data_IF_533141024469
#
_entry.id   IF_533141024469
#
_cell.length_a   1.000
_cell.length_b   1.000
_cell.length_c   1.000
_cell.angle_alpha   90.00
_cell.angle_beta   90.00
_cell.angle_gamma   90.00
#
_symmetry.space_group_name_H-M   'P 1'
#
loop_
_entity.id
_entity.type
_entity.pdbx_description
1 polymer ?
#
# COMPACT_ATOMS: atom_id res chain seq x y z
N UNK A 1 -17.99 -4.95 -19.51
CA UNK A 1 -17.48 -5.11 -18.96
C UNK A 1 -17.56 -5.07 -17.24
N UNK A 2 -18.42 -6.20 -16.38
CA UNK A 2 -18.48 -5.92 -15.06
C UNK A 2 -17.23 -5.34 -14.50
N UNK A 3 -17.04 -4.24 -13.33
CA UNK A 3 -16.03 -4.33 -12.20
C UNK A 3 -16.25 -4.62 -11.49
N UNK A 4 -15.28 -5.33 -11.02
CA UNK A 4 -14.79 -6.36 -9.62
C UNK A 4 -14.54 -5.66 -8.51
N UNK A 5 -13.75 -4.76 -9.17
CA UNK A 5 -12.99 -3.67 -7.47
C UNK A 5 -12.74 -2.94 -8.29
N UNK A 6 -11.92 -1.66 -7.39
CA UNK A 6 -11.33 -0.50 -7.49
C UNK A 6 -9.87 -0.81 -6.64
N UNK A 7 -8.77 0.15 -7.58
CA UNK A 7 -7.64 0.34 -6.95
C UNK A 7 -6.95 1.59 -6.46
N UNK A 8 -7.13 2.51 -5.61
CA UNK A 8 -6.93 3.64 -4.87
C UNK A 8 -4.98 3.31 -4.95
N UNK A 9 -4.45 4.21 -6.05
CA UNK A 9 -3.48 4.49 -6.40
C UNK A 9 -2.52 5.60 -5.85
N UNK A 10 -1.66 5.91 -4.50
CA UNK A 10 -1.36 6.77 -3.54
C UNK A 10 0.58 6.75 -5.05
N UNK A 11 0.24 8.23 -5.69
CA UNK A 11 1.43 8.64 -6.25
C UNK A 11 2.07 10.05 -5.44
N UNK A 12 3.85 10.09 -5.72
CA UNK A 12 3.70 11.58 -5.59
C UNK A 12 4.09 12.33 -6.71
N UNK A 13 3.47 13.49 -6.39
CA UNK A 13 2.97 14.73 -7.56
C UNK A 13 4.60 14.69 -8.44
N UNK A 14 4.17 14.74 -9.62
CA UNK A 14 5.05 14.67 -10.89
C UNK A 14 5.87 13.57 -11.65
N UNK A 15 5.17 12.47 -10.80
CA UNK A 15 5.49 11.07 -11.24
C UNK A 15 4.44 10.65 -12.41
N UNK A 16 4.52 11.13 -13.34
CA UNK A 16 3.89 10.90 -14.26
C UNK A 16 3.78 9.66 -15.18
N UNK A 17 5.02 9.19 -15.02
CA UNK A 17 5.50 8.01 -15.79
C UNK A 17 4.62 6.69 -15.00
N UNK A 18 4.89 7.06 -13.65
CA UNK A 18 4.22 6.16 -12.49
C UNK A 18 2.49 5.63 -12.83
N UNK A 19 2.05 6.74 -13.45
CA UNK A 19 0.44 7.07 -13.19
C UNK A 19 0.10 6.82 -14.85
N UNK A 20 1.36 6.82 -15.57
CA UNK A 20 0.74 6.40 -17.13
C UNK A 20 0.92 5.01 -17.29
N UNK A 21 1.94 4.42 -16.80
CA UNK A 21 1.64 2.96 -17.00
C UNK A 21 0.67 1.86 -15.91
N UNK A 22 0.37 2.61 -14.80
CA UNK A 22 -0.78 2.12 -14.41
C UNK A 22 -2.24 2.49 -14.67
N UNK A 23 -2.26 3.25 -15.92
CA UNK A 23 -3.20 3.66 -16.13
C UNK A 23 -3.53 2.52 -17.52
N UNK A 24 -2.27 2.70 -18.40
CA UNK A 24 -2.21 1.63 -19.91
C UNK A 24 -2.61 0.28 -18.86
N UNK A 25 -1.38 -0.20 -17.86
CA UNK A 25 -2.14 -1.49 -17.27
C UNK A 25 -3.99 -1.67 -16.61
N UNK A 26 -3.99 -0.74 -16.39
CA UNK A 26 -5.44 -0.85 -16.01
C UNK A 26 -6.61 -0.86 -16.76
N UNK A 27 -6.56 -0.30 -17.91
CA UNK A 27 -7.35 0.37 -19.22
C UNK A 27 -7.92 -1.46 -19.81
N UNK A 28 -7.34 -2.60 -19.54
CA UNK A 28 -8.14 -3.98 -20.01
C UNK A 28 -8.39 -4.69 -18.63
N UNK A 29 -8.37 -4.12 -17.51
CA UNK A 29 -8.42 -4.81 -15.85
C UNK A 29 -10.15 -4.78 -15.91
N UNK A 30 -10.77 -6.02 -15.25
CA UNK A 30 -12.04 -5.74 -14.81
C UNK A 30 -12.09 -5.15 -13.32
N UNK A 31 -10.62 -4.03 -13.00
CA UNK A 31 -10.73 -3.21 -12.31
C UNK A 31 -10.54 -1.84 -12.38
N UNK A 32 -11.36 -0.87 -11.47
CA UNK A 32 -11.70 0.72 -11.63
C UNK A 32 -9.75 0.91 -11.27
N UNK A 33 -9.46 2.26 -11.76
CA UNK A 33 -7.91 2.92 -10.84
C UNK A 33 -8.89 4.74 -10.85
N UNK A 34 -8.03 4.55 -9.73
CA UNK A 34 -8.41 5.93 -9.08
C UNK A 34 -6.87 6.43 -8.24
N UNK A 35 -6.37 7.27 -9.08
CA UNK A 35 -5.04 7.73 -8.57
C UNK A 35 -5.33 9.39 -8.17
N UNK A 36 -4.65 8.99 -6.65
CA UNK A 36 -3.93 10.33 -5.97
C UNK A 36 -2.94 10.80 -5.87
N UNK A 37 -2.89 11.99 -6.34
CA UNK A 37 -1.58 12.98 -6.09
C UNK A 37 -1.10 12.92 -4.80
N UNK A 38 -0.13 12.67 -4.57
CA UNK A 38 0.18 13.70 -3.02
C UNK A 38 1.19 14.46 -3.61
N UNK A 39 0.89 15.57 -2.57
CA UNK A 39 1.89 17.16 -2.82
C UNK A 39 3.26 17.23 -2.11
N UNK A 40 2.68 16.87 -0.40
CA UNK A 40 3.38 17.00 0.87
C UNK A 40 3.74 15.73 1.00
N UNK A 41 4.47 14.58 0.80
CA UNK A 41 4.28 13.54 1.43
C UNK A 41 4.69 13.14 2.69
N UNK A 42 5.50 14.21 3.73
CA UNK A 42 5.48 14.03 4.81
C UNK A 42 4.29 14.40 5.63
N UNK A 43 3.44 15.43 4.92
CA UNK A 43 2.50 16.02 5.89
C UNK A 43 0.96 15.26 5.45
N UNK A 44 0.74 14.88 3.88
CA UNK A 44 -0.32 14.33 3.49
C UNK A 44 -0.61 12.62 3.69
N UNK A 45 0.66 11.98 3.94
CA UNK A 45 0.58 10.31 5.01
C UNK A 45 0.81 10.37 6.07
N UNK A 46 0.94 12.01 6.51
CA UNK A 46 0.75 12.11 8.39
C UNK A 46 -0.78 11.77 8.99
N UNK A 47 -1.05 10.57 9.36
CA UNK A 47 -2.56 10.31 10.28
C UNK A 47 -3.29 11.45 11.06
N UNK A 48 -1.93 12.12 11.73
CA UNK A 48 -2.18 13.11 13.02
C UNK A 48 -2.52 14.40 12.44
N UNK A 49 -2.00 14.84 10.92
CA UNK A 49 -1.91 15.91 10.15
C UNK A 49 -2.92 16.25 10.01
N UNK A 50 -3.66 17.51 9.55
CA UNK A 50 -5.02 18.22 9.22
C UNK A 50 -5.50 17.72 7.36
N UNK A 51 -4.34 17.27 6.52
CA UNK A 51 -4.11 16.99 5.41
C UNK A 51 -4.00 15.51 5.34
N UNK A 52 -3.70 14.71 6.46
CA UNK A 52 -3.50 13.07 6.24
C UNK A 52 -4.96 13.09 6.71
N UNK A 53 -5.86 13.54 7.49
CA UNK A 53 -7.15 13.40 7.84
C UNK A 53 -8.36 13.97 6.51
N UNK A 54 -7.45 14.91 5.69
CA UNK A 54 -8.81 15.16 4.28
C UNK A 54 -8.15 13.84 3.25
N UNK A 55 -6.93 13.32 3.31
CA UNK A 55 -6.93 12.15 2.44
C UNK A 55 -7.68 10.98 2.71
N UNK A 56 -7.26 10.52 4.53
CA UNK A 56 -8.16 9.32 4.27
C UNK A 56 -10.25 9.45 4.46
N UNK A 57 -10.38 10.66 4.06
CA UNK A 57 -12.04 11.17 3.98
C UNK A 57 -12.10 11.46 2.57
N UNK A 58 -11.29 11.39 1.73
CA UNK A 58 -11.22 11.45 0.11
C UNK A 58 -11.27 9.66 -0.22
N UNK A 59 -10.24 9.35 0.49
CA UNK A 59 -10.43 7.54 0.25
C UNK A 59 -11.57 7.16 0.61
N UNK A 60 -12.53 7.46 1.80
CA UNK A 60 -13.65 6.90 2.02
C UNK A 60 -14.24 7.32 1.15
N UNK A 61 -14.66 8.74 0.79
CA UNK A 61 -15.45 8.67 -0.23
C UNK A 61 -15.47 8.26 -1.28
N UNK A 62 -14.31 7.72 -1.95
CA UNK A 62 -14.14 6.84 -2.94
C UNK A 62 -14.87 5.70 -2.66
N UNK A 63 -14.26 4.99 -1.55
CA UNK A 63 -15.41 3.97 -1.03
C UNK A 63 -16.50 3.96 -1.18
N UNK A 64 -16.91 4.95 -1.09
CA UNK A 64 -18.62 4.72 -0.41
C UNK A 64 -18.89 5.29 -1.78
N UNK A 65 -18.58 5.92 -2.86
CA UNK A 65 -19.36 5.92 -4.12
C UNK A 65 -19.22 4.71 -4.98
N UNK A 66 -18.26 3.57 -4.45
CA UNK A 66 -18.33 2.82 -4.97
C UNK A 66 -18.72 1.00 -3.96
N UNK A 67 -19.75 1.01 -3.59
CA UNK A 67 -19.53 0.47 -2.09
C UNK A 67 -20.37 -1.00 -2.88
N UNK A 68 -20.14 -1.24 -3.72
CA UNK A 68 -20.85 -2.77 -4.53
C UNK A 68 -19.61 -2.86 -5.11
N UNK A 69 -18.25 -2.26 -4.91
CA UNK A 69 -17.01 -2.92 -5.64
C UNK A 69 -15.79 -3.44 -4.17
N UNK A 70 -15.31 -4.22 -4.34
CA UNK A 70 -13.57 -4.29 -3.93
C UNK A 70 -13.15 -3.10 -3.36
N UNK A 71 -12.66 -2.72 -2.74
CA UNK A 71 -11.54 -1.29 -2.98
C UNK A 71 -10.32 -1.77 -1.94
N UNK A 72 -9.32 -1.23 -2.56
CA UNK A 72 -7.90 -1.78 -2.26
C UNK A 72 -7.01 -0.62 -2.45
N UNK A 73 -6.02 -0.38 -1.66
CA UNK A 73 -5.25 0.85 -2.03
C UNK A 73 -3.99 0.34 -2.20
N UNK A 74 -3.01 1.30 -2.97
CA UNK A 74 -1.30 0.61 -3.02
C UNK A 74 -0.97 2.33 -2.85
N UNK A 75 0.57 2.13 -2.22
CA UNK A 75 1.30 2.75 -2.13
C UNK A 75 2.87 2.61 -1.69
N UNK A 76 3.73 3.03 -2.75
CA UNK A 76 5.42 2.95 -1.92
C UNK A 76 5.78 3.68 -1.21
N UNK A 77 6.81 3.19 -0.36
CA UNK A 77 7.42 3.82 0.98
C UNK A 77 6.29 4.12 2.23
N UNK A 78 6.44 5.65 2.45
CA UNK A 78 5.93 6.20 3.28
C UNK A 78 4.73 5.96 3.14
N UNK A 79 3.61 6.03 1.58
CA UNK A 79 2.51 5.42 0.91
C UNK A 79 2.21 4.17 1.49
N UNK A 80 3.42 3.51 1.41
CA UNK A 80 3.01 1.87 1.67
C UNK A 80 2.62 1.44 2.94
N UNK A 81 3.31 2.37 3.56
CA UNK A 81 3.07 2.34 5.22
C UNK A 81 1.27 3.12 5.57
N UNK A 82 0.83 4.05 4.91
CA UNK A 82 -0.01 4.75 4.97
C UNK A 82 -1.48 3.74 4.43
N UNK A 83 -1.07 3.34 3.50
CA UNK A 83 -1.86 2.24 2.87
C UNK A 83 -2.47 0.79 3.65
N UNK A 84 -1.62 0.98 4.28
CA UNK A 84 -2.08 -0.03 5.30
C UNK A 84 -3.04 0.30 6.79
N UNK A 85 -2.35 1.37 7.02
CA UNK A 85 -3.06 2.16 8.21
C UNK A 85 -4.62 2.51 7.61
N UNK A 86 -4.96 3.09 6.21
CA UNK A 86 -5.88 3.07 5.46
C UNK A 86 -6.53 1.61 5.44
N UNK A 87 -6.04 1.05 5.16
CA UNK A 87 -6.89 -0.40 5.21
C UNK A 87 -7.69 -0.66 6.25
N UNK A 88 -6.65 -0.77 7.37
CA UNK A 88 -7.37 -0.75 8.74
C UNK A 88 -8.68 0.37 8.99
N UNK A 89 -7.99 1.33 9.06
CA UNK A 89 -9.24 2.57 9.42
C UNK A 89 -10.50 2.63 9.15
N UNK A 90 -10.19 2.42 7.52
CA UNK A 90 -11.55 2.68 6.23
C UNK A 90 -11.82 1.15 5.94
N UNK A 91 -11.52 -0.28 6.63
CA UNK A 91 -11.76 -1.32 6.70
C UNK A 91 -12.08 -1.84 4.92
N UNK A 92 -10.90 -1.43 4.29
CA UNK A 92 -10.46 -1.58 2.83
C UNK A 92 -10.73 -3.45 2.66
N UNK A 93 -10.84 -4.12 1.52
CA UNK A 93 -10.62 -5.37 1.30
C UNK A 93 -9.31 -5.88 1.31
N UNK A 94 -8.33 -4.63 1.03
CA UNK A 94 -7.17 -5.03 1.90
C UNK A 94 -5.28 -3.45 0.52
N UNK A 95 -4.47 -4.35 0.76
CA UNK A 95 -3.75 -3.07 0.36
C UNK A 95 -2.52 -3.78 -0.07
N UNK A 96 -1.81 -2.74 -1.26
CA UNK A 96 -0.39 -3.12 -1.34
C UNK A 96 0.57 -2.04 -0.71
N UNK A 97 1.75 -2.62 -0.26
CA UNK A 97 2.92 -1.99 0.27
C UNK A 97 3.92 -2.22 -0.05
N UNK A 98 4.54 -1.61 -1.33
CA UNK A 98 5.75 -1.47 -1.89
C UNK A 98 6.79 -0.79 -0.59
N UNK A 99 7.87 -1.50 -0.76
CA UNK A 99 9.27 -0.87 0.56
C UNK A 99 8.34 0.11 1.23
N UNK A 100 7.19 -0.43 1.70
CA UNK A 100 6.57 0.48 3.37
C UNK A 100 7.54 0.74 4.15
N UNK A 101 7.34 2.12 4.73
CA UNK A 101 8.03 2.93 5.94
C UNK A 101 7.88 1.76 7.46
N UNK A 102 7.86 0.48 7.27
CA UNK A 102 7.29 -0.14 8.33
C UNK A 102 8.59 -0.15 9.56
N UNK A 103 9.38 0.27 9.41
CA UNK A 103 10.77 1.13 10.33
C UNK A 103 10.13 2.06 11.16
N UNK A 104 8.79 2.72 10.86
CA UNK A 104 8.72 3.78 12.03
C UNK A 104 7.64 3.88 13.17
N UNK A 105 8.38 3.86 14.06
CA UNK A 105 7.76 4.03 15.22
C UNK A 105 6.15 3.42 15.49
N UNK A 106 5.96 2.64 16.66
CA UNK A 106 4.20 2.81 16.78
C UNK A 106 3.62 1.46 16.07
N UNK A 107 4.36 1.26 14.63
CA UNK A 107 3.61 0.58 13.80
C UNK A 107 3.07 -1.05 14.18
N UNK A 108 4.43 -1.31 14.60
CA UNK A 108 3.94 -3.25 14.53
C UNK A 108 3.11 -3.41 16.55
N UNK A 109 3.20 -2.04 17.12
CA UNK A 109 2.58 -1.96 18.37
C UNK A 109 0.88 -1.26 17.85
N UNK A 110 0.52 -0.54 17.12
CA UNK A 110 -0.56 -0.47 16.18
C UNK A 110 -0.87 -1.58 15.88
N UNK A 111 -0.17 -2.79 14.84
CA UNK A 111 -1.09 -3.89 14.43
C UNK A 111 -1.49 -4.56 15.14
N UNK A 112 -0.89 -4.69 16.44
CA UNK A 112 -1.19 -6.00 17.70
C UNK A 112 -2.60 -5.35 18.50
N UNK A 113 -2.91 -4.06 18.04
CA UNK A 113 -3.93 -3.70 19.19
C UNK A 113 -4.93 -3.49 17.95
N UNK A 114 -4.77 -3.86 16.83
CA UNK A 114 -5.94 -3.46 15.75
C UNK A 114 -5.98 -4.85 14.78
N UNK A 115 -6.81 -5.68 15.29
CA UNK A 115 -6.29 -7.03 14.43
C UNK A 115 -7.73 -7.14 13.52
N UNK A 116 -7.56 -7.68 12.12
CA UNK A 116 -7.72 -7.48 10.93
C UNK A 116 -8.16 -8.53 9.95
N UNK A 117 -9.62 -9.08 9.50
CA UNK A 117 -9.40 -10.43 9.31
C UNK A 117 -10.29 -10.84 7.44
N UNK A 118 -9.44 -11.53 6.25
CA UNK A 118 -9.90 -11.64 5.86
C UNK A 118 -9.64 -10.01 4.44
N UNK A 119 -8.55 -9.68 4.83
CA UNK A 119 -8.25 -9.15 3.84
C UNK A 119 -6.92 -9.82 2.60
N UNK A 120 -6.63 -8.98 1.74
CA UNK A 120 -5.93 -9.53 0.95
C UNK A 120 -4.92 -8.37 0.49
N UNK A 121 -3.73 -8.73 0.81
CA UNK A 121 -2.41 -7.86 1.30
C UNK A 121 -1.14 -8.20 0.71
N UNK A 122 -0.35 -7.54 -0.31
CA UNK A 122 0.63 -7.41 -0.64
C UNK A 122 1.97 -6.65 -0.20
N UNK A 123 2.95 -7.48 0.59
CA UNK A 123 4.11 -6.78 0.81
C UNK A 123 5.06 -7.42 -0.09
N UNK A 124 5.69 -5.91 -0.14
CA UNK A 124 7.06 -5.92 -0.62
C UNK A 124 8.28 -5.52 -0.56
N UNK A 125 9.75 -5.99 -0.22
CA UNK A 125 11.06 -4.82 0.27
C UNK A 125 12.17 -5.24 -0.72
N UNK A 126 12.59 -4.23 -0.82
CA UNK A 126 14.13 -4.79 -1.65
C UNK A 126 15.28 -5.36 -0.66
N UNK A 127 15.58 -6.19 -1.23
CA UNK A 127 16.45 -7.02 -0.46
C UNK A 127 18.21 -6.72 0.44
N UNK A 128 17.99 -5.32 0.00
CA UNK A 128 19.29 -4.48 0.71
C UNK A 128 18.74 -3.24 1.29
N UNK A 129 17.60 -2.77 1.11
CA UNK A 129 17.09 -1.73 2.20
C UNK A 129 17.10 -1.92 3.66
N UNK A 130 17.58 -2.74 4.20
CA UNK A 130 18.06 -2.56 6.01
C UNK A 130 19.42 -2.60 5.91
N UNK A 131 19.97 -2.22 4.93
CA UNK A 131 21.37 -2.37 4.32
C UNK A 131 21.86 -0.62 4.17
N UNK A 132 21.31 0.29 5.90
CA UNK A 132 21.95 1.89 5.79
C UNK A 132 22.19 2.20 6.98
N UNK A 133 22.62 3.42 6.83
CA UNK A 133 23.13 4.25 8.42
C UNK A 133 22.64 4.18 9.25
N UNK A 134 20.89 5.18 8.42
CA UNK A 134 20.30 5.06 9.47
C UNK A 134 19.45 4.07 10.55
N UNK A 135 19.63 4.27 11.71
CA UNK A 135 19.29 3.04 13.20
C UNK A 135 18.09 2.34 13.00
N UNK A 136 17.06 3.94 12.75
CA UNK A 136 15.22 3.36 12.39
C UNK A 136 15.35 2.40 11.41
N UNK A 137 15.58 2.45 10.35
CA UNK A 137 15.87 2.13 9.04
C UNK A 137 16.20 1.11 8.89
N UNK A 138 17.21 0.55 9.56
CA UNK A 138 17.70 -0.91 9.30
C UNK A 138 16.93 -1.92 9.41
N UNK A 139 15.43 -1.59 10.24
CA UNK A 139 14.84 -2.31 11.17
C UNK A 139 13.68 -2.69 9.83
N UNK A 140 13.67 -2.05 9.04
CA UNK A 140 12.61 -2.05 7.66
C UNK A 140 12.34 -4.00 7.55
N UNK A 141 13.28 -4.82 7.43
CA UNK A 141 13.43 -5.82 6.89
C UNK A 141 12.46 -7.06 7.85
N UNK A 142 13.16 -6.62 9.23
CA UNK A 142 12.64 -7.13 10.54
C UNK A 142 11.50 -7.02 10.99
N UNK A 143 11.11 -5.46 10.84
CA UNK A 143 9.62 -5.02 11.25
C UNK A 143 8.25 -5.47 9.33
N UNK A 144 9.04 -5.85 8.73
CA UNK A 144 8.33 -6.44 7.21
C UNK A 144 7.78 -7.62 7.50
N UNK A 145 8.79 -8.07 7.61
CA UNK A 145 8.53 -9.65 8.12
C UNK A 145 7.32 -10.34 9.57
N UNK A 146 7.91 -9.35 10.47
CA UNK A 146 6.86 -9.48 11.71
C UNK A 146 5.33 -9.15 11.56
N UNK A 147 5.36 -7.52 10.37
CA UNK A 147 4.10 -7.36 9.89
C UNK A 147 3.21 -8.45 8.80
N UNK A 148 4.47 -9.55 8.39
CA UNK A 148 3.58 -9.85 7.09
C UNK A 148 3.43 -11.28 8.07
N UNK A 149 4.23 -12.02 9.19
CA UNK A 149 3.82 -13.23 9.91
C UNK A 149 2.08 -12.78 11.17
N UNK A 150 2.05 -11.54 11.24
CA UNK A 150 0.96 -11.11 11.90
C UNK A 150 -0.23 -11.15 10.38
N UNK A 151 -0.14 -10.78 9.90
CA UNK A 151 -1.03 -10.76 9.19
C UNK A 151 -1.67 -11.95 8.17
N UNK A 152 -0.73 -12.72 7.91
CA UNK A 152 -0.92 -14.42 6.90
C UNK A 152 -1.56 -15.17 8.21
N UNK A 153 -1.76 -14.75 9.57
CA UNK A 153 -2.50 -16.00 10.69
C UNK A 153 -4.02 -15.68 9.83
N UNK A 154 -4.67 -14.57 9.42
CA UNK A 154 -6.37 -14.30 9.28
C UNK A 154 -6.67 -13.62 8.05
N UNK A 155 -5.43 -13.32 7.13
CA UNK A 155 -5.65 -12.70 6.07
C UNK A 155 -4.79 -13.21 4.94
N UNK A 156 -5.63 -12.83 3.71
CA UNK A 156 -4.48 -13.66 2.44
C UNK A 156 -3.28 -12.54 2.52
N UNK A 157 -2.29 -12.87 2.76
CA UNK A 157 -1.04 -12.16 2.71
C UNK A 157 0.34 -12.54 1.77
N UNK A 158 0.68 -11.98 1.04
CA UNK A 158 2.10 -12.60 0.54
C UNK A 158 2.88 -11.45 0.59
N UNK A 159 4.27 -11.94 1.32
CA UNK A 159 5.84 -11.22 1.01
C UNK A 159 6.27 -11.45 0.13
N UNK A 160 6.98 -10.24 -0.89
CA UNK A 160 7.92 -10.30 -1.76
C UNK A 160 8.95 -9.83 -1.29
N UNK A 161 10.27 -10.48 -1.22
CA UNK A 161 11.96 -9.55 -1.46
C UNK A 161 12.62 -10.03 -2.33
N UNK A 162 12.26 -8.82 -2.70
CA UNK A 162 12.96 -8.27 -4.17
C UNK A 162 14.66 -8.26 -4.58
N UNK A 163 15.01 -8.10 -4.95
CA UNK A 163 16.46 -7.87 -5.68
C UNK A 163 16.53 -6.25 -5.73
N UNK A 164 17.56 -5.92 -4.81
CA UNK A 164 18.44 -4.45 -5.07
C UNK A 164 17.98 -3.49 -3.57
N UNK A 165 17.90 -2.10 -4.23
CA UNK A 165 16.99 -1.12 -2.66
C UNK A 165 16.17 -0.58 -2.92
N UNK A 166 15.86 0.32 -2.11
CA UNK A 166 14.31 0.98 -1.81
C UNK A 166 14.48 1.40 -3.44
N UNK A 167 14.70 2.22 -4.50
CA UNK A 167 15.14 2.56 -5.22
C UNK A 167 14.72 1.45 -6.40
N UNK A 168 15.20 -0.05 -6.13
CA UNK A 168 15.14 -0.63 -7.53
C UNK A 168 14.15 -1.50 -8.14
N UNK A 169 13.67 -0.79 -9.50
CA UNK A 169 12.35 -1.06 -10.16
C UNK A 169 11.14 -0.99 -9.05
N UNK A 170 11.27 -0.03 -8.71
CA UNK A 170 9.99 0.12 -7.84
C UNK A 170 8.60 -0.11 -8.44
N UNK A 171 8.28 0.76 -9.49
CA UNK A 171 7.08 0.48 -10.32
C UNK A 171 6.96 -0.77 -10.83
N UNK A 172 7.89 -1.99 -10.94
CA UNK A 172 7.23 -2.72 -11.79
C UNK A 172 7.15 -3.72 -10.20
N UNK A 173 7.47 -3.83 -9.19
CA UNK A 173 7.09 -4.02 -7.80
C UNK A 173 5.62 -3.78 -7.58
N UNK A 174 5.23 -2.44 -7.73
CA UNK A 174 3.72 -1.69 -7.45
C UNK A 174 2.93 -2.62 -8.21
N UNK A 175 3.41 -2.45 -9.85
CA UNK A 175 2.32 -3.48 -10.44
C UNK A 175 2.14 -5.22 -10.40
N UNK A 176 3.27 -5.76 -9.84
CA UNK A 176 3.44 -6.95 -9.26
C UNK A 176 1.96 -7.25 -7.90
N UNK A 177 2.21 -6.45 -7.31
CA UNK A 177 1.17 -5.88 -6.13
C UNK A 177 -0.11 -5.80 -6.82
N UNK A 178 0.01 -5.57 -7.71
CA UNK A 178 -1.81 -5.22 -8.88
C UNK A 178 -2.29 -6.46 -9.43
N UNK A 179 -1.24 -7.21 -9.38
CA UNK A 179 -1.54 -8.72 -10.07
C UNK A 179 -1.61 -9.64 -8.87
N UNK A 180 -1.21 -9.28 -7.98
CA UNK A 180 -1.64 -10.17 -7.16
C UNK A 180 -3.06 -10.17 -6.28
N UNK A 181 -3.42 -8.71 -6.31
CA UNK A 181 -4.44 -8.36 -5.82
C UNK A 181 -5.64 -8.59 -7.23
N UNK A 182 -5.62 -8.91 -8.22
CA UNK A 182 -6.52 -8.85 -9.96
C UNK A 182 -6.76 -10.45 -9.71
N UNK A 183 -5.97 -11.18 -9.80
CA UNK A 183 -5.45 -12.33 -10.12
C UNK A 183 -5.73 -13.34 -8.76
N UNK A 184 -6.82 -13.86 -8.66
CA UNK A 184 -6.96 -15.07 -7.89
C UNK A 184 -5.84 -16.43 -7.94
N UNK A 185 -4.38 -16.53 -7.34
CA UNK A 185 -4.09 -17.23 -7.33
C UNK A 185 -4.92 -18.49 -6.37
#
# INVERSE_FOLDING_TARGET
MNKKGIIIYLVMKGQDEFVEKAKTYFQKSSYLLEVIEINDWQDELSFESKTGKALFHTIETIKQKNFSLKCYISGYSLAGLFSLYAMHELDLDGAISVSGSLWKEGWLDYLKEHPIYHKKIYLSLGSKEHKTRNVLMKNVLKNTLETYEIYQKENQCFFEKNVGNHFFQSEQRMMKGCDYILYEK
#
